data_IF_712471569331
#
_entry.id   IF_712471569331
#
_cell.length_a   1.000
_cell.length_b   1.000
_cell.length_c   1.000
_cell.angle_alpha   90.00
_cell.angle_beta   90.00
_cell.angle_gamma   90.00
#
_symmetry.space_group_name_H-M   'P 1'
#
loop_
_entity.id
_entity.type
_entity.pdbx_description
1 polymer ?
#
# COMPACT_ATOMS: atom_id res chain seq x y z
N UNK A 1 6.83 2.58 9.14
CA UNK A 1 8.11 3.36 9.76
C UNK A 1 7.93 3.66 11.34
N UNK A 2 9.63 3.64 11.51
CA UNK A 2 9.89 3.63 13.25
C UNK A 2 9.84 5.48 13.74
N UNK A 3 9.24 5.82 14.01
CA UNK A 3 9.49 7.43 14.18
C UNK A 3 10.49 7.52 15.27
N UNK A 4 10.90 6.64 16.49
CA UNK A 4 12.08 6.94 17.02
C UNK A 4 13.36 7.01 16.03
N UNK A 5 13.16 6.62 14.66
CA UNK A 5 14.23 6.78 13.46
C UNK A 5 14.12 7.96 12.67
N UNK A 6 13.30 9.10 13.44
CA UNK A 6 13.35 9.94 12.62
C UNK A 6 14.34 11.20 12.53
N UNK A 7 14.40 12.05 12.01
CA UNK A 7 15.73 13.07 12.31
C UNK A 7 15.46 14.25 11.25
N UNK A 8 15.14 15.47 11.69
CA UNK A 8 15.07 16.45 11.00
C UNK A 8 16.50 16.85 10.50
N UNK A 9 16.33 17.01 9.57
CA UNK A 9 17.51 17.47 8.66
C UNK A 9 17.62 18.91 7.87
N UNK A 10 16.44 19.87 7.75
CA UNK A 10 16.50 21.00 7.62
C UNK A 10 15.12 21.51 7.72
N UNK A 11 14.18 22.23 6.90
CA UNK A 11 13.02 23.26 7.11
C UNK A 11 11.51 21.99 6.01
N UNK A 12 12.55 21.70 4.99
CA UNK A 12 11.98 20.78 4.34
C UNK A 12 12.46 19.44 4.34
N UNK A 13 13.22 18.94 4.88
CA UNK A 13 14.01 17.42 4.68
C UNK A 13 13.57 17.01 5.85
N UNK A 14 13.31 15.40 6.56
CA UNK A 14 13.36 14.49 7.60
C UNK A 14 13.75 12.91 6.74
N UNK A 15 14.91 12.89 7.50
CA UNK A 15 15.18 11.50 7.18
C UNK A 15 15.09 10.29 7.93
N UNK A 16 14.79 9.03 7.70
CA UNK A 16 14.19 8.20 8.36
C UNK A 16 14.30 6.73 7.79
N UNK A 17 13.80 5.42 8.37
CA UNK A 17 14.07 4.42 8.11
C UNK A 17 12.84 3.65 8.30
N UNK A 18 12.52 2.60 6.92
CA UNK A 18 11.47 1.73 6.96
C UNK A 18 11.99 0.41 7.28
N UNK A 19 10.83 -0.15 7.63
CA UNK A 19 11.46 -1.64 8.23
C UNK A 19 10.35 -2.41 7.65
N UNK A 20 11.20 -3.38 6.84
CA UNK A 20 10.11 -4.49 6.30
C UNK A 20 10.26 -5.33 7.50
N UNK A 21 8.85 -5.79 7.57
CA UNK A 21 7.87 -6.58 8.36
C UNK A 21 7.27 -7.54 7.85
N UNK A 22 7.66 -9.02 8.51
CA UNK A 22 6.27 -9.94 8.35
C UNK A 22 5.13 -9.52 9.10
N UNK A 23 4.04 -9.18 9.09
CA UNK A 23 3.03 -8.89 9.88
C UNK A 23 2.28 -9.85 11.05
N UNK A 24 2.57 -11.28 10.74
CA UNK A 24 2.33 -11.92 11.05
C UNK A 24 3.15 -12.52 12.62
N UNK A 25 4.55 -12.00 11.93
CA UNK A 25 5.48 -12.53 12.59
C UNK A 25 6.84 -11.38 12.30
N UNK A 26 6.33 -10.06 13.55
CA UNK A 26 7.46 -8.86 13.13
C UNK A 26 8.82 -9.49 13.24
N UNK A 27 9.12 -10.21 14.30
CA UNK A 27 10.71 -10.26 14.01
C UNK A 27 10.95 -11.81 13.56
N UNK A 28 11.81 -12.24 12.96
CA UNK A 28 13.09 -10.95 12.53
C UNK A 28 12.98 -9.76 11.57
N UNK A 29 12.96 -8.23 11.46
CA UNK A 29 12.93 -7.59 10.57
C UNK A 29 13.53 -8.09 9.43
N UNK A 30 13.05 -8.39 8.24
CA UNK A 30 13.15 -8.92 6.80
C UNK A 30 13.93 -7.82 6.27
N UNK A 31 13.91 -6.62 6.21
CA UNK A 31 15.05 -5.45 5.76
C UNK A 31 14.81 -4.40 6.11
N UNK A 32 15.74 -3.36 5.68
CA UNK A 32 15.93 -2.21 6.33
C UNK A 32 15.87 -1.09 5.08
N UNK A 33 15.45 0.03 4.64
CA UNK A 33 15.42 1.00 4.14
C UNK A 33 15.59 2.49 4.37
N UNK A 34 16.69 3.10 4.39
CA UNK A 34 17.06 4.28 4.93
C UNK A 34 16.82 5.54 3.91
N UNK A 35 15.87 6.44 4.51
CA UNK A 35 15.28 7.44 3.34
C UNK A 35 15.55 8.91 3.61
N UNK A 36 15.23 10.00 2.85
CA UNK A 36 15.08 11.53 2.78
C UNK A 36 13.78 11.10 2.60
N UNK A 37 12.77 12.57 3.25
CA UNK A 37 11.58 12.86 2.68
C UNK A 37 11.88 14.19 2.24
N UNK A 38 11.34 14.91 1.03
CA UNK A 38 11.13 16.27 0.99
C UNK A 38 9.36 16.22 1.26
N UNK A 39 9.70 17.23 2.49
CA UNK A 39 7.73 17.74 2.92
C UNK A 39 7.31 18.81 2.35
N UNK A 40 8.19 19.87 0.85
CA UNK A 40 7.79 20.31 -0.04
C UNK A 40 6.21 19.87 -0.95
N UNK A 41 5.40 20.59 -1.49
CA UNK A 41 4.33 19.86 -2.15
C UNK A 41 5.17 20.35 -3.71
N UNK A 42 5.18 18.93 -4.43
CA UNK A 42 4.81 17.72 -4.48
C UNK A 42 6.24 17.07 -3.36
N UNK A 43 5.47 16.52 -2.85
CA UNK A 43 6.46 15.53 -1.83
C UNK A 43 7.21 14.22 -2.80
N UNK A 44 8.77 14.46 -2.17
CA UNK A 44 9.44 13.77 -3.11
C UNK A 44 10.11 12.77 -1.75
N UNK A 45 10.76 11.43 -2.14
CA UNK A 45 11.18 11.09 -1.25
C UNK A 45 12.97 10.22 -2.45
N UNK A 46 14.08 10.17 -1.50
CA UNK A 46 15.07 9.79 -2.27
C UNK A 46 15.68 8.68 -0.99
N UNK A 47 15.99 7.49 -1.73
CA UNK A 47 16.40 6.19 -0.54
C UNK A 47 18.23 6.88 -0.70
N UNK A 48 18.31 6.17 0.60
CA UNK A 48 19.61 6.59 0.94
C UNK A 48 20.51 5.12 0.44
N UNK A 49 21.71 4.80 0.57
CA UNK A 49 22.58 3.73 0.38
C UNK A 49 23.82 4.57 1.24
N UNK A 50 23.98 3.96 2.17
CA UNK A 50 24.62 4.51 3.39
C UNK A 50 24.22 3.85 4.96
N UNK A 51 24.87 4.15 5.65
CA UNK A 51 24.85 4.38 7.60
C UNK A 51 24.33 5.24 7.40
N UNK A 52 23.27 5.30 8.89
CA UNK A 52 22.39 5.85 9.30
C UNK A 52 23.08 7.16 9.87
N UNK A 53 23.62 6.60 10.41
CA UNK A 53 24.59 7.41 11.64
C UNK A 53 25.19 8.89 10.77
N UNK A 54 25.31 9.18 9.45
CA UNK A 54 25.81 10.42 8.90
C UNK A 54 24.42 11.04 8.48
N UNK A 55 24.71 12.52 8.85
CA UNK A 55 24.19 13.16 8.06
C UNK A 55 24.01 13.14 6.82
N UNK A 56 23.06 13.05 5.83
CA UNK A 56 22.64 13.05 4.58
C UNK A 56 22.83 14.22 4.46
N UNK A 57 23.77 13.68 2.83
CA UNK A 57 24.09 15.34 1.78
C UNK A 57 22.75 15.24 0.93
N UNK A 58 22.57 15.85 0.96
CA UNK A 58 20.76 16.29 0.54
C UNK A 58 21.33 16.89 -0.83
N UNK A 59 22.44 17.68 -1.47
CA UNK A 59 22.83 17.66 -2.61
C UNK A 59 23.25 16.26 -3.80
N UNK A 60 22.83 15.39 -3.02
CA UNK A 60 23.78 14.13 -3.82
C UNK A 60 22.97 13.10 -3.63
N UNK A 61 21.46 13.25 -2.96
CA UNK A 61 20.28 12.82 -2.87
C UNK A 61 19.55 12.77 -4.52
N UNK A 62 19.04 11.57 -5.20
CA UNK A 62 18.27 11.45 -5.82
C UNK A 62 16.61 11.17 -5.61
N UNK A 63 16.00 12.27 -5.52
CA UNK A 63 14.46 12.74 -5.62
C UNK A 63 13.54 11.78 -6.29
N UNK A 64 12.81 11.30 -6.23
CA UNK A 64 11.64 10.65 -6.66
C UNK A 64 10.48 11.54 -6.51
N UNK A 65 9.24 11.05 -7.46
CA UNK A 65 8.18 11.41 -6.61
C UNK A 65 7.57 10.07 -5.63
N UNK A 66 7.34 10.19 -4.47
CA UNK A 66 6.43 9.27 -4.00
C UNK A 66 5.50 8.50 -4.59
N UNK A 67 5.19 7.28 -4.55
CA UNK A 67 4.41 6.52 -5.04
C UNK A 67 3.48 6.01 -3.85
N UNK A 68 2.00 5.39 -3.70
CA UNK A 68 1.37 4.94 -3.01
C UNK A 68 1.91 3.49 -3.41
N UNK A 69 2.55 2.86 -4.17
CA UNK A 69 2.43 1.04 -4.58
C UNK A 69 3.49 0.55 -3.75
N UNK A 70 4.79 1.68 -3.52
CA UNK A 70 5.70 1.40 -3.35
C UNK A 70 5.60 1.75 -1.64
N UNK A 71 4.87 2.40 -1.11
CA UNK A 71 5.41 2.64 0.25
C UNK A 71 5.72 3.89 0.58
N UNK A 72 6.40 4.73 -0.52
CA UNK A 72 7.33 5.35 -0.29
C UNK A 72 6.12 6.92 0.18
N UNK A 73 5.28 7.14 -0.31
CA UNK A 73 4.12 7.77 0.08
C UNK A 73 4.08 8.32 1.56
N UNK A 74 3.40 6.75 1.70
CA UNK A 74 2.94 6.88 3.48
C UNK A 74 4.23 6.86 4.01
N UNK A 75 5.46 6.51 3.70
CA UNK A 75 6.94 6.99 4.17
C UNK A 75 6.81 8.38 4.55
N UNK A 76 6.87 9.11 3.59
CA UNK A 76 7.34 10.57 3.63
C UNK A 76 5.90 11.03 4.16
N UNK A 77 4.57 10.83 4.03
CA UNK A 77 3.90 12.03 4.54
C UNK A 77 3.97 11.58 6.29
N UNK A 78 4.20 10.11 6.63
CA UNK A 78 4.01 9.88 8.34
C UNK A 78 5.84 10.58 8.49
N UNK A 79 6.58 10.92 7.83
CA UNK A 79 7.98 11.64 8.33
C UNK A 79 7.61 12.90 8.38
N UNK A 80 7.09 13.69 7.44
CA UNK A 80 6.69 15.27 7.70
C UNK A 80 5.44 15.51 8.51
N UNK A 81 4.47 14.60 8.95
CA UNK A 81 3.86 15.24 9.95
C UNK A 81 4.05 14.56 11.28
N UNK A 82 5.14 13.35 11.32
CA UNK A 82 5.73 13.32 12.77
C UNK A 82 6.17 14.50 13.62
N UNK A 83 7.45 15.03 12.16
CA UNK A 83 7.63 16.47 13.11
C UNK A 83 7.36 17.43 12.88
N UNK A 84 6.46 17.90 12.46
CA UNK A 84 5.50 19.09 12.50
C UNK A 84 4.34 18.80 14.01
N UNK A 85 3.71 17.99 13.95
CA UNK A 85 3.22 17.60 15.14
C UNK A 85 2.39 16.55 15.51
N UNK A 86 3.75 15.97 16.86
CA UNK A 86 3.64 14.47 16.86
C UNK A 86 2.41 13.51 16.88
N UNK A 87 1.32 14.39 17.87
CA UNK A 87 0.17 13.87 17.97
C UNK A 87 -1.09 13.43 16.99
N UNK A 88 -0.46 14.26 15.45
CA UNK A 88 -1.59 14.32 14.80
C UNK A 88 -0.73 13.55 13.68
N UNK A 89 0.86 12.90 13.70
CA UNK A 89 1.85 11.75 13.43
C UNK A 89 0.59 9.92 13.97
N UNK A 90 0.49 10.17 14.97
CA UNK A 90 -0.13 9.03 15.77
C UNK A 90 -1.55 8.94 15.06
N UNK A 91 -2.29 9.86 14.87
CA UNK A 91 -3.69 9.84 14.15
C UNK A 91 -3.49 9.32 12.57
N UNK A 92 -2.71 10.24 12.13
CA UNK A 92 -2.03 9.88 10.77
C UNK A 92 -1.93 8.30 9.97
N UNK A 93 -1.18 7.88 10.84
CA UNK A 93 -0.83 6.62 10.77
C UNK A 93 -2.07 5.65 11.46
N UNK A 94 -2.99 5.95 12.41
CA UNK A 94 -4.15 5.47 12.12
C UNK A 94 -5.24 5.50 11.22
N UNK A 95 -4.99 6.66 10.56
CA UNK A 95 -6.18 7.17 9.51
C UNK A 95 -5.61 6.64 8.01
N UNK A 96 -4.24 6.53 7.84
CA UNK A 96 -3.31 6.07 6.78
C UNK A 96 -3.77 4.18 6.35
N UNK A 97 -4.00 3.83 8.28
CA UNK A 97 -3.84 2.29 8.21
C UNK A 97 -5.93 2.13 8.05
N UNK A 98 -6.87 2.72 8.49
CA UNK A 98 -7.79 2.91 8.35
C UNK A 98 -8.66 3.36 7.32
N UNK A 99 -8.07 4.64 6.05
CA UNK A 99 -8.19 4.97 5.15
C UNK A 99 -7.58 4.72 4.17
N UNK A 100 -6.04 4.13 4.47
CA UNK A 100 -4.87 4.77 3.23
C UNK A 100 -5.52 3.83 1.87
N UNK A 101 -6.29 4.34 1.58
CA UNK A 101 -6.02 4.21 -0.06
C UNK A 101 -6.28 5.72 -1.05
N UNK A 102 -5.56 6.02 -2.21
CA UNK A 102 -5.98 7.17 -2.98
C UNK A 102 -7.50 7.53 -2.44
N UNK A 103 -7.91 9.02 -2.50
CA UNK A 103 -8.92 9.72 -2.36
C UNK A 103 -9.87 8.86 -2.96
N UNK A 104 -9.76 8.12 -4.69
CA UNK A 104 -10.70 7.75 -5.63
C UNK A 104 -10.83 6.38 -5.64
N UNK A 105 -10.57 5.78 -3.58
CA UNK A 105 -10.18 4.49 -3.54
C UNK A 105 -11.90 3.68 -3.61
N UNK A 106 -12.16 3.27 -4.50
CA UNK A 106 -13.48 2.30 -4.44
C UNK A 106 -13.41 0.76 -3.51
N UNK A 107 -14.54 0.52 -2.63
CA UNK A 107 -14.34 -0.84 -2.52
C UNK A 107 -15.48 -1.64 -2.65
N UNK A 108 -15.21 -3.43 -2.64
CA UNK A 108 -15.80 -4.04 -3.37
C UNK A 108 -16.12 -5.12 -2.16
N UNK A 109 -16.75 -5.99 -2.48
CA UNK A 109 -16.87 -7.13 -1.19
C UNK A 109 -16.81 -8.52 -2.20
N UNK A 110 -15.92 -9.34 -1.95
CA UNK A 110 -15.96 -10.56 -3.17
C UNK A 110 -16.33 -11.94 -2.25
N UNK A 111 -17.43 -12.78 -2.77
CA UNK A 111 -17.49 -13.68 -2.12
C UNK A 111 -16.94 -14.64 -3.00
N UNK A 112 -15.33 -15.48 -2.49
CA UNK A 112 -14.72 -15.93 -3.46
C UNK A 112 -14.58 -17.77 -3.31
N UNK A 113 -14.83 -18.91 -4.40
CA UNK A 113 -14.76 -19.79 -4.22
C UNK A 113 -13.53 -20.55 -5.12
N UNK A 114 -12.92 -21.40 -3.94
CA UNK A 114 -11.88 -22.10 -4.70
C UNK A 114 -12.55 -22.90 -6.56
N UNK A 115 -11.61 -23.41 -7.09
CA UNK A 115 -12.20 -23.99 -8.35
C UNK A 115 -12.11 -25.74 -7.84
N UNK A 116 -12.99 -26.39 -7.74
CA UNK A 116 -13.40 -27.55 -7.58
C UNK A 116 -13.66 -27.79 -5.87
N UNK A 117 -13.95 -26.57 -5.24
CA UNK A 117 -14.66 -26.45 -3.73
C UNK A 117 -15.95 -25.87 -3.98
N UNK A 118 -16.69 -26.57 -2.77
CA UNK A 118 -17.90 -25.96 -2.27
C UNK A 118 -18.30 -24.80 -0.75
N UNK A 119 -17.05 -24.78 -0.66
CA UNK A 119 -16.47 -23.81 0.39
C UNK A 119 -16.20 -22.78 -0.01
N UNK A 120 -17.09 -21.62 0.54
CA UNK A 120 -17.27 -19.53 -0.06
C UNK A 120 -16.53 -19.33 0.79
N UNK A 121 -15.16 -18.34 0.88
CA UNK A 121 -14.68 -17.10 1.65
C UNK A 121 -15.86 -16.00 1.34
N UNK A 122 -16.49 -15.79 2.33
CA UNK A 122 -17.36 -14.30 2.04
C UNK A 122 -16.83 -13.02 2.46
N UNK A 123 -17.19 -12.04 1.85
CA UNK A 123 -16.98 -10.64 2.23
C UNK A 123 -15.41 -10.19 1.99
N UNK A 124 -14.67 -10.72 1.19
CA UNK A 124 -13.08 -10.47 1.30
C UNK A 124 -13.29 -8.54 0.46
N UNK A 125 -12.68 -8.10 1.21
CA UNK A 125 -12.18 -6.96 0.52
C UNK A 125 -11.45 -6.55 0.15
N UNK A 126 -11.92 -5.78 -1.43
CA UNK A 126 -10.67 -5.57 -2.28
C UNK A 126 -11.41 -3.94 -2.57
N UNK A 127 -10.00 -2.85 -2.43
CA UNK A 127 -10.24 -1.66 -2.16
C UNK A 127 -8.97 -1.46 -3.69
N UNK A 128 -10.03 -0.59 -4.44
CA UNK A 128 -8.52 -0.28 -5.48
C UNK A 128 -9.13 1.36 -6.11
N UNK A 129 -8.16 2.10 -6.34
CA UNK A 129 -8.01 3.03 -7.34
C UNK A 129 -7.43 2.96 -8.72
N UNK A 130 -8.12 3.71 -9.79
CA UNK A 130 -8.09 4.33 -10.89
C UNK A 130 -6.72 5.01 -10.86
N UNK A 131 -6.67 5.85 -10.27
CA UNK A 131 -5.60 7.24 -10.55
C UNK A 131 -4.34 6.46 -9.96
N UNK A 132 -4.46 5.94 -8.77
CA UNK A 132 -2.70 4.98 -8.55
C UNK A 132 -2.91 3.57 -9.19
N UNK A 133 -3.43 3.44 -9.76
CA UNK A 133 -3.66 1.66 -10.43
C UNK A 133 -2.58 0.83 -9.00
N UNK A 134 -3.62 1.27 -7.93
CA UNK A 134 -3.49 0.85 -6.23
C UNK A 134 -4.88 -0.58 -6.44
N UNK A 135 -3.74 -1.62 -5.92
CA UNK A 135 -5.17 -2.73 -5.55
C UNK A 135 -4.53 -3.40 -3.75
N UNK A 136 -5.83 -2.94 -3.16
CA UNK A 136 -5.38 -3.86 -1.76
C UNK A 136 -6.63 -4.85 -1.48
N UNK A 137 -6.32 -5.99 -1.03
CA UNK A 137 -7.35 -7.48 -0.35
C UNK A 137 -6.95 -7.72 0.86
N UNK A 138 -8.35 -7.15 1.46
CA UNK A 138 -8.11 -7.53 3.23
C UNK A 138 -6.87 -6.65 4.01
N UNK A 139 -6.86 -5.86 3.17
CA UNK A 139 -6.11 -4.75 3.89
C UNK A 139 -4.19 -5.36 3.90
N UNK A 140 -4.41 -6.00 3.37
CA UNK A 140 -2.85 -6.75 2.20
C UNK A 140 -2.99 -5.63 0.80
N UNK A 141 -1.51 -4.62 0.92
CA UNK A 141 -1.28 -3.96 -0.37
C UNK A 141 -1.12 -4.32 -1.11
N UNK A 142 -1.25 -5.09 -2.27
CA UNK A 142 -0.73 -5.50 -3.72
C UNK A 142 -0.04 -4.46 -4.70
N UNK A 143 0.97 -4.26 -4.53
CA UNK A 143 1.93 -2.90 -5.35
C UNK A 143 2.14 -3.24 -6.81
N UNK A 144 1.12 -4.05 -7.57
CA UNK A 144 1.04 -4.48 -8.68
C UNK A 144 -0.29 -4.95 -9.45
N UNK A 145 -1.05 -3.69 -9.70
CA UNK A 145 -2.00 -3.88 -10.25
C UNK A 145 -2.37 -3.20 -11.41
N UNK A 146 -3.28 -3.12 -12.47
CA UNK A 146 -3.75 -2.10 -13.37
C UNK A 146 -5.11 -1.68 -13.21
N UNK A 147 -5.68 -0.25 -12.86
CA UNK A 147 -7.02 -0.66 -12.59
C UNK A 147 -7.80 0.52 -13.69
N UNK A 148 -8.67 0.11 -14.94
CA UNK A 148 -9.03 0.16 -15.82
C UNK A 148 -10.46 1.14 -15.97
N UNK A 149 -11.31 1.15 -16.88
CA UNK A 149 -12.91 1.69 -16.30
C UNK A 149 -13.52 0.27 -16.40
N UNK A 150 -13.34 -0.78 -17.24
CA UNK A 150 -13.62 -2.17 -17.03
C UNK A 150 -13.57 -3.06 -16.36
N UNK A 151 -12.15 -3.03 -16.11
CA UNK A 151 -11.22 -3.78 -14.82
C UNK A 151 -10.43 -3.41 -13.80
N UNK A 152 -10.30 -4.46 -12.71
CA UNK A 152 -9.10 -4.20 -11.94
C UNK A 152 -8.42 -5.32 -12.38
N UNK A 153 -7.10 -4.95 -12.24
CA UNK A 153 -5.95 -6.35 -12.59
C UNK A 153 -4.57 -6.79 -11.60
N UNK A 154 -4.30 -7.54 -11.05
CA UNK A 154 -3.70 -7.53 -9.88
C UNK A 154 -2.71 -9.36 -10.21
N UNK A 155 -1.58 -9.15 -8.91
CA UNK A 155 -0.73 -10.39 -9.03
C UNK A 155 0.06 -10.81 -9.84
N UNK A 156 1.67 -10.90 -9.69
CA UNK A 156 2.68 -11.38 -10.12
C UNK A 156 2.69 -12.73 -10.68
N UNK A 157 2.23 -13.86 -9.26
CA UNK A 157 2.28 -15.36 -9.92
C UNK A 157 1.04 -16.01 -10.37
N UNK A 158 -0.14 -14.99 -10.10
CA UNK A 158 -1.72 -15.55 -10.12
C UNK A 158 -2.28 -14.56 -10.24
N UNK A 159 -2.97 -13.96 -11.63
CA UNK A 159 -3.83 -13.17 -12.39
C UNK A 159 -5.34 -13.02 -11.12
N UNK A 160 -5.34 -11.99 -10.80
CA UNK A 160 -6.49 -11.49 -10.19
C UNK A 160 -7.20 -10.61 -11.55
N UNK A 161 -8.13 -10.66 -11.80
CA UNK A 161 -9.58 -9.62 -12.54
C UNK A 161 -10.61 -9.43 -12.13
N UNK A 162 -11.10 -8.54 -11.98
CA UNK A 162 -12.24 -8.26 -11.50
C UNK A 162 -12.98 -7.19 -12.73
N UNK A 163 -14.07 -7.50 -13.01
CA UNK A 163 -14.73 -6.90 -13.66
C UNK A 163 -15.80 -6.13 -13.04
N UNK A 164 -15.47 -4.60 -13.05
CA UNK A 164 -16.45 -3.12 -12.61
C UNK A 164 -17.97 -3.36 -12.79
N UNK A 165 -18.03 -3.65 -13.94
CA UNK A 165 -19.27 -3.61 -14.15
C UNK A 165 -20.53 -4.88 -13.85
N UNK A 166 -19.72 -6.12 -14.20
CA UNK A 166 -20.42 -7.00 -13.61
C UNK A 166 -20.54 -7.50 -12.63
N UNK A 167 -19.28 -6.82 -11.57
CA UNK A 167 -18.82 -7.25 -10.21
C UNK A 167 -18.76 -8.70 -10.22
N UNK A 168 -17.74 -9.63 -11.20
CA UNK A 168 -17.25 -10.76 -11.23
C UNK A 168 -15.91 -10.59 -10.76
N UNK A 169 -15.54 -11.51 -10.16
CA UNK A 169 -13.52 -11.40 -9.71
C UNK A 169 -13.32 -13.50 -9.94
N UNK A 170 -12.10 -13.67 -11.12
CA UNK A 170 -11.30 -14.17 -11.13
C UNK A 170 -9.88 -14.45 -10.50
N UNK A 171 -9.33 -15.82 -10.18
CA UNK A 171 -8.08 -15.66 -10.24
C UNK A 171 -7.32 -16.88 -11.38
N UNK A 172 -6.43 -16.63 -12.18
CA UNK A 172 -6.04 -17.65 -12.66
C UNK A 172 -4.70 -17.72 -12.77
N UNK A 173 -4.31 -19.41 -12.91
CA UNK A 173 -2.65 -19.24 -12.76
C UNK A 173 -2.20 -18.73 -13.89
N UNK A 174 -0.37 -18.51 -14.03
CA UNK A 174 0.14 -18.03 -15.16
C UNK A 174 -0.22 -18.96 -16.62
N UNK A 175 -0.80 -20.27 -16.71
CA UNK A 175 -1.45 -21.28 -17.69
C UNK A 175 -2.38 -21.08 -17.83
N UNK A 176 -3.32 -20.16 -17.40
CA UNK A 176 -4.39 -19.66 -17.67
C UNK A 176 -5.98 -20.42 -16.68
N UNK A 177 -5.41 -21.35 -15.98
CA UNK A 177 -6.81 -22.56 -15.46
C UNK A 177 -7.01 -21.50 -14.17
N UNK A 178 -8.37 -21.86 -14.00
CA UNK A 178 -9.47 -20.62 -13.05
C UNK A 178 -8.41 -21.52 -11.84
N UNK A 179 -8.12 -20.52 -10.49
CA UNK A 179 -8.09 -20.91 -9.10
C UNK A 179 -8.93 -20.38 -8.49
N UNK A 180 -9.79 -19.46 -8.59
CA UNK A 180 -11.05 -18.72 -7.62
C UNK A 180 -11.97 -18.30 -8.93
N UNK A 181 -12.69 -18.04 -8.09
CA UNK A 181 -14.01 -17.46 -9.15
C UNK A 181 -15.06 -16.98 -7.84
N UNK A 182 -15.64 -15.86 -8.09
CA UNK A 182 -16.35 -15.04 -7.16
C UNK A 182 -17.58 -13.87 -7.75
N UNK A 183 -18.35 -13.91 -7.21
CA UNK A 183 -19.52 -12.40 -7.32
C UNK A 183 -18.81 -11.21 -6.30
N UNK A 184 -18.82 -10.12 -6.18
CA UNK A 184 -18.66 -8.91 -5.56
C UNK A 184 -19.88 -7.82 -5.40
N UNK A 185 -20.09 -7.32 -4.34
CA UNK A 185 -20.78 -6.33 -3.91
C UNK A 185 -20.00 -5.24 -3.56
N UNK A 186 -20.77 -3.89 -3.96
CA UNK A 186 -20.37 -2.55 -3.61
C UNK A 186 -20.88 -2.21 -2.07
N UNK A 187 -21.75 -3.51 -1.34
CA UNK A 187 -22.03 -2.93 -0.17
C UNK A 187 -21.58 -4.24 1.31
N UNK A 188 -20.94 -3.51 2.13
CA UNK A 188 -20.48 -4.39 3.06
C UNK A 188 -21.59 -5.54 3.45
N UNK A 189 -21.10 -6.51 3.64
CA UNK A 189 -21.17 -7.57 4.24
C UNK A 189 -22.25 -7.70 5.22
N UNK A 190 -23.33 -7.89 5.75
CA UNK A 190 -24.17 -7.87 7.26
C UNK A 190 -23.26 -7.95 8.13
N UNK A 191 -22.37 -7.50 8.82
CA UNK A 191 -21.79 -8.03 9.86
C UNK A 191 -22.28 -8.84 11.28
N UNK A 192 -21.94 -10.11 11.45
CA UNK A 192 -22.40 -10.97 11.99
C UNK A 192 -21.98 -10.80 13.15
#
# INVERSE_FOLDING_TARGET
>A
VDNLSLQILDRTHVAGTLLHINVDRPYPVRSRVDFVAECATPMRLAIRTGRASDRAPLESLEFSDVSWLDGSWAAAEFACESTRQPGRAAQLAREMYERGGPPDTEVVYCDLQPDGSTEVRKGVEVRFSPSANAVSVNRQWLSSGSVTADEVRFGANSVWRINRQALDIRRSAPGGEMLFSGLCDRRAPALR
#
